data_IF_540806874466
#
_entry.id   IF_540806874466
#
_cell.length_a   1.000
_cell.length_b   1.000
_cell.length_c   1.000
_cell.angle_alpha   90.00
_cell.angle_beta   90.00
_cell.angle_gamma   90.00
#
_symmetry.space_group_name_H-M   'P 1'
#
loop_
_entity.id
_entity.type
_entity.pdbx_description
1 polymer ?
#
# COMPACT_ATOMS: atom_id res chain seq x y z
N UNK A 1 -0.99 -15.35 2.38
CA UNK A 1 -1.71 -14.83 3.51
C UNK A 1 -2.20 -13.94 3.38
N UNK A 2 -3.46 -13.37 3.95
CA UNK A 2 -3.70 -11.99 3.33
C UNK A 2 -3.61 -10.96 4.49
N UNK A 3 -2.90 -10.21 3.88
CA UNK A 3 -2.11 -8.96 5.11
C UNK A 3 -2.55 -8.82 6.24
N UNK A 4 -3.55 -8.89 6.88
CA UNK A 4 -4.09 -8.89 8.43
C UNK A 4 -3.71 -10.26 9.02
N UNK A 5 -3.34 -11.29 8.50
CA UNK A 5 -2.98 -12.46 9.21
C UNK A 5 -1.54 -12.58 9.15
N UNK A 6 -0.52 -11.45 8.40
CA UNK A 6 1.21 -12.10 8.56
C UNK A 6 1.40 -11.89 10.37
N UNK A 7 2.48 -12.22 10.28
CA UNK A 7 3.47 -12.03 11.76
C UNK A 7 4.43 -11.48 11.70
N UNK A 8 4.44 -10.19 11.67
CA UNK A 8 5.39 -9.24 11.59
C UNK A 8 6.83 -9.73 12.35
N UNK A 9 7.73 -9.39 12.21
CA UNK A 9 8.86 -10.72 12.84
C UNK A 9 9.49 -8.78 13.49
N UNK A 10 9.60 -8.02 12.76
CA UNK A 10 10.46 -6.91 12.98
C UNK A 10 10.19 -5.83 12.28
N UNK A 11 10.12 -4.55 12.64
CA UNK A 11 10.07 -3.20 11.44
C UNK A 11 11.48 -2.35 11.71
N UNK A 12 11.99 -2.78 10.64
CA UNK A 12 13.44 -2.60 10.28
C UNK A 12 13.61 -0.77 10.37
N UNK A 13 12.73 -0.17 9.58
CA UNK A 13 12.83 1.61 9.24
C UNK A 13 11.07 2.13 9.08
N UNK A 14 11.00 2.82 9.52
CA UNK A 14 10.11 3.97 9.38
C UNK A 14 10.85 5.35 8.38
N UNK A 15 10.42 5.37 6.70
CA UNK A 15 11.39 6.46 6.13
C UNK A 15 10.07 6.88 5.50
N UNK A 16 10.41 8.51 5.66
CA UNK A 16 9.56 9.46 4.70
C UNK A 16 10.91 9.68 2.90
N UNK A 17 10.50 9.37 2.27
CA UNK A 17 11.35 9.22 0.69
C UNK A 17 10.68 10.06 0.11
N UNK A 18 11.53 10.96 -0.46
CA UNK A 18 11.29 11.91 -1.43
C UNK A 18 12.94 11.43 -2.45
N UNK A 19 12.55 10.79 -3.25
CA UNK A 19 13.71 10.71 -4.60
C UNK A 19 14.00 11.53 -5.19
N UNK A 20 15.27 11.80 -5.76
CA UNK A 20 15.98 13.04 -6.33
C UNK A 20 16.47 12.30 -7.67
N UNK A 21 16.38 10.87 -8.06
CA UNK A 21 16.59 10.49 -9.40
C UNK A 21 15.47 9.98 -9.73
N UNK A 22 15.36 10.01 -11.66
CA UNK A 22 14.12 9.71 -12.43
C UNK A 22 13.90 8.16 -12.37
N UNK A 23 15.22 7.43 -12.55
CA UNK A 23 14.99 6.04 -12.56
C UNK A 23 15.75 5.55 -11.61
N UNK A 24 15.98 4.53 -10.98
CA UNK A 24 16.25 3.00 -10.18
C UNK A 24 15.70 1.96 -10.03
N UNK A 25 16.38 0.99 -9.61
CA UNK A 25 16.17 0.06 -9.72
C UNK A 25 15.93 -0.56 -8.05
N UNK A 26 15.06 -1.29 -7.55
CA UNK A 26 15.70 -2.59 -6.21
C UNK A 26 15.57 -3.94 -6.53
N UNK A 27 16.39 -4.19 -6.36
CA UNK A 27 16.57 -6.35 -6.48
C UNK A 27 17.09 -6.38 -5.31
N UNK A 28 16.54 -7.55 -4.81
CA UNK A 28 17.03 -8.88 -3.73
C UNK A 28 16.87 -8.19 -2.23
N UNK A 29 15.34 -7.35 -2.32
CA UNK A 29 14.96 -6.89 -0.94
C UNK A 29 15.00 -8.37 0.34
N UNK A 30 15.29 -7.36 1.59
CA UNK A 30 14.68 -8.65 2.64
C UNK A 30 13.99 -8.47 3.55
N UNK A 31 13.48 -7.54 3.02
CA UNK A 31 11.87 -6.67 3.63
C UNK A 31 10.95 -6.74 2.83
N UNK A 32 9.70 -6.60 3.37
CA UNK A 32 8.17 -5.89 3.09
C UNK A 32 8.33 -4.43 2.73
N UNK A 33 7.81 -3.67 2.42
CA UNK A 33 7.16 -2.32 2.32
C UNK A 33 5.74 -1.87 2.30
N UNK A 34 5.47 -1.40 3.17
CA UNK A 34 4.20 -1.01 3.25
C UNK A 34 3.97 0.86 3.32
N UNK A 35 2.95 1.48 2.85
CA UNK A 35 3.49 2.99 2.82
C UNK A 35 2.49 4.21 1.99
N UNK A 36 2.40 4.80 1.69
CA UNK A 36 1.41 5.87 1.58
C UNK A 36 2.15 6.72 0.05
N UNK A 37 1.96 6.68 -0.90
CA UNK A 37 2.27 8.11 -2.01
C UNK A 37 1.89 9.19 -1.54
N UNK A 38 2.15 10.09 -1.42
CA UNK A 38 1.72 11.56 -0.68
C UNK A 38 1.43 12.40 -1.44
N UNK A 39 2.73 12.53 -2.55
CA UNK A 39 2.19 13.03 -3.82
C UNK A 39 3.64 12.96 -5.23
N UNK A 40 3.70 13.41 -6.25
CA UNK A 40 3.85 12.56 -7.01
C UNK A 40 3.45 11.56 -7.91
N UNK A 41 4.30 10.81 -8.81
CA UNK A 41 4.03 9.93 -9.48
C UNK A 41 5.20 9.10 -9.57
N UNK A 42 5.04 7.58 -10.31
CA UNK A 42 6.28 7.03 -10.68
C UNK A 42 5.51 5.48 -10.95
N UNK A 43 5.80 4.80 -12.18
CA UNK A 43 5.88 4.21 -12.66
C UNK A 43 6.42 2.45 -12.35
N UNK A 44 6.20 1.51 -11.61
CA UNK A 44 6.89 1.18 -10.66
C UNK A 44 6.68 -0.72 -11.63
N UNK A 45 7.79 -1.12 -12.53
CA UNK A 45 7.82 -2.24 -13.55
C UNK A 45 8.20 -3.65 -13.24
N UNK A 46 7.22 -4.81 -12.81
CA UNK A 46 7.81 -5.78 -11.78
C UNK A 46 7.75 -7.03 -13.56
N UNK A 47 8.46 -8.52 -13.19
CA UNK A 47 8.46 -9.33 -14.22
C UNK A 47 6.80 -9.07 -14.79
N UNK A 48 5.84 -9.45 -13.86
CA UNK A 48 4.59 -9.95 -14.66
C UNK A 48 3.54 -9.00 -14.57
N UNK A 49 4.26 -7.32 -13.96
CA UNK A 49 3.07 -6.41 -13.71
C UNK A 49 3.59 -5.40 -13.89
N UNK A 50 3.02 -3.99 -14.01
CA UNK A 50 3.23 -2.72 -13.65
C UNK A 50 2.19 -1.90 -12.98
N UNK A 51 2.32 -1.03 -12.43
CA UNK A 51 1.48 0.08 -11.80
C UNK A 51 2.17 1.65 -11.73
N UNK A 52 1.43 2.20 -11.91
CA UNK A 52 1.51 3.78 -11.30
C UNK A 52 0.93 3.84 -9.80
N UNK A 53 2.26 4.62 -9.12
CA UNK A 53 2.07 4.78 -7.94
C UNK A 53 1.63 6.24 -8.06
N UNK A 54 0.55 6.92 -7.51
CA UNK A 54 0.40 8.22 -7.86
C UNK A 54 -0.09 8.44 -5.95
N UNK A 55 -0.19 10.04 -6.41
CA UNK A 55 -0.57 10.69 -5.04
C UNK A 55 -1.95 10.40 -4.19
N UNK A 56 -2.28 10.04 -2.99
CA UNK A 56 -3.25 9.65 -2.43
C UNK A 56 -3.73 8.07 -2.78
N UNK A 57 -2.45 6.99 -3.03
CA UNK A 57 -2.51 5.95 -2.85
C UNK A 57 -1.69 5.25 -2.16
N UNK A 58 -2.35 4.03 -1.14
CA UNK A 58 -1.61 3.08 -0.32
C UNK A 58 -1.00 2.19 -1.20
N UNK A 59 -0.12 1.33 -0.46
CA UNK A 59 0.72 0.29 -1.54
C UNK A 59 1.60 -0.77 -0.42
N UNK A 60 1.25 -1.86 -1.21
CA UNK A 60 2.37 -2.94 -0.38
C UNK A 60 3.30 -3.55 -1.46
N UNK A 61 4.62 -3.37 -0.95
CA UNK A 61 5.46 -3.96 -2.06
C UNK A 61 5.99 -5.42 -1.41
N UNK A 62 6.30 -6.59 -1.79
CA UNK A 62 6.57 -7.43 -1.57
C UNK A 62 8.23 -7.78 -1.50
N UNK A 63 8.62 -8.36 -0.47
CA UNK A 63 10.35 -8.28 -0.75
C UNK A 63 10.20 -9.51 -1.72
N UNK A 64 10.02 -10.20 -2.56
CA UNK A 64 10.15 -11.26 -3.47
C UNK A 64 10.10 -10.58 -4.72
N UNK A 65 9.18 -9.60 -4.82
CA UNK A 65 9.15 -8.82 -5.84
C UNK A 65 10.31 -7.18 -6.10
N UNK A 66 11.38 -7.85 -7.28
CA UNK A 66 12.04 -6.52 -8.10
C UNK A 66 11.30 -6.05 -8.89
N UNK A 67 11.70 -4.62 -9.11
CA UNK A 67 11.09 -3.84 -9.46
C UNK A 67 12.13 -2.35 -9.97
N UNK A 68 11.95 -2.05 -11.26
CA UNK A 68 12.38 -1.04 -11.86
C UNK A 68 11.22 0.37 -11.73
N UNK A 69 11.28 1.28 -11.43
CA UNK A 69 11.09 2.70 -11.03
C UNK A 69 11.40 3.36 -12.34
N UNK A 70 10.38 4.05 -12.72
CA UNK A 70 10.31 5.48 -13.78
C UNK A 70 9.59 6.66 -13.06
N UNK A 71 10.20 7.63 -12.35
CA UNK A 71 9.50 8.66 -11.91
C UNK A 71 9.24 9.76 -13.11
N UNK A 72 7.87 10.00 -12.78
CA UNK A 72 7.21 11.21 -14.10
C UNK A 72 7.09 12.46 -13.20
N UNK A 73 6.72 12.53 -12.13
CA UNK A 73 6.50 13.36 -10.82
C UNK A 73 7.43 13.41 -9.60
N UNK A 74 7.96 14.37 -9.52
CA UNK A 74 8.54 14.09 -7.94
C UNK A 74 7.80 14.29 -7.09
N UNK A 75 7.85 13.42 -5.55
CA UNK A 75 7.25 14.00 -4.79
C UNK A 75 7.81 13.40 -3.66
N UNK A 76 6.65 12.81 -2.45
CA UNK A 76 7.19 11.69 -1.49
C UNK A 76 6.30 10.50 -0.95
N UNK A 77 6.93 10.01 -0.23
CA UNK A 77 5.96 8.69 0.55
C UNK A 77 6.37 8.14 1.54
N UNK A 78 5.47 7.88 2.38
CA UNK A 78 5.77 7.72 3.68
C UNK A 78 5.47 5.72 4.04
N UNK A 79 6.33 5.18 4.35
CA UNK A 79 6.60 3.81 4.39
C UNK A 79 7.41 3.06 5.59
N UNK A 80 6.63 1.91 5.99
CA UNK A 80 7.04 0.79 7.11
C UNK A 80 8.14 -0.21 6.23
N UNK A 81 9.44 -0.43 6.57
CA UNK A 81 9.75 -1.60 6.24
C UNK A 81 9.82 -2.62 7.11
N UNK A 82 9.61 -3.81 7.13
CA UNK A 82 9.14 -5.09 7.63
C UNK A 82 9.36 -6.27 6.91
N UNK A 83 9.87 -7.07 8.43
CA UNK A 83 10.00 -8.52 8.00
C UNK A 83 9.04 -9.74 8.68
N UNK A 84 8.73 -10.52 8.16
CA UNK A 84 8.14 -11.33 8.59
C UNK A 84 8.82 -12.78 8.99
N UNK A 85 8.02 -14.18 9.67
CA UNK A 85 8.90 -15.02 9.87
C UNK A 85 7.94 -16.08 8.50
N UNK A 86 7.35 -15.90 8.09
CA UNK A 86 6.54 -16.69 6.96
C UNK A 86 6.51 -15.95 5.41
N UNK A 87 6.76 -16.60 4.70
CA UNK A 87 6.44 -15.49 3.37
C UNK A 87 4.94 -15.65 3.30
N UNK A 88 4.60 -13.78 2.40
CA UNK A 88 3.64 -13.61 2.11
C UNK A 88 3.26 -13.53 0.54
N UNK A 89 2.50 -14.25 0.63
CA UNK A 89 1.57 -14.86 -0.99
C UNK A 89 1.16 -13.76 -1.60
N UNK A 90 0.71 -12.70 -0.55
CA UNK A 90 0.20 -11.32 -1.48
C UNK A 90 1.15 -10.43 -2.46
N UNK A 91 0.80 -10.50 -3.69
CA UNK A 91 1.89 -9.61 -4.77
C UNK A 91 1.85 -8.20 -4.27
N UNK A 92 2.71 -7.30 -4.69
CA UNK A 92 2.71 -6.11 -4.47
C UNK A 92 1.79 -5.53 -5.34
N UNK A 93 1.15 -4.04 -4.81
CA UNK A 93 0.01 -3.88 -5.24
C UNK A 93 -0.17 -2.04 -5.05
N UNK A 94 -0.57 -1.30 -5.69
CA UNK A 94 -0.75 0.14 -5.11
C UNK A 94 -2.48 0.56 -5.67
N UNK A 95 -3.12 1.11 -4.64
CA UNK A 95 -4.29 1.23 -4.78
C UNK A 95 -4.80 2.71 -4.14
N UNK A 96 -5.73 3.21 -4.66
CA UNK A 96 -6.50 4.62 -4.23
C UNK A 96 -6.97 4.49 -2.87
N UNK A 97 -6.29 5.80 -1.71
CA UNK A 97 -7.19 5.77 -0.88
C UNK A 97 -8.92 6.60 -0.39
N UNK A 98 -9.39 6.50 0.16
CA UNK A 98 -10.40 7.54 0.51
C UNK A 98 -9.91 8.25 1.72
N UNK A 99 -9.40 8.24 2.50
CA UNK A 99 -9.00 8.72 3.63
C UNK A 99 -7.50 9.04 3.92
N UNK A 100 -6.82 9.50 2.91
CA UNK A 100 -5.58 9.85 3.08
C UNK A 100 -4.92 10.75 4.10
N UNK A 101 -5.53 11.06 4.69
CA UNK A 101 -5.14 11.91 5.93
C UNK A 101 -5.19 10.94 6.96
N UNK A 102 -5.39 9.81 7.41
CA UNK A 102 -5.86 8.72 8.47
C UNK A 102 -4.58 7.74 8.15
N UNK A 103 -4.14 7.12 7.12
CA UNK A 103 -2.58 7.10 6.36
C UNK A 103 -1.33 7.29 6.73
N UNK A 104 -1.84 9.22 6.13
CA UNK A 104 -0.38 9.70 6.55
C UNK A 104 -0.35 9.66 8.14
N UNK A 105 -0.94 9.82 9.25
CA UNK A 105 -1.05 10.18 10.39
C UNK A 105 -0.38 9.00 11.36
N UNK A 106 -1.21 7.71 10.88
CA UNK A 106 -0.78 6.59 11.39
C UNK A 106 0.68 6.23 11.34
N UNK A 107 1.08 6.48 9.73
CA UNK A 107 2.95 6.71 9.58
C UNK A 107 3.51 7.64 9.91
N UNK A 108 3.23 8.95 10.44
CA UNK A 108 3.76 9.66 10.79
C UNK A 108 4.11 9.36 12.84
N UNK A 109 2.87 8.76 13.10
CA UNK A 109 3.13 8.46 14.74
C UNK A 109 3.74 6.91 14.93
N UNK A 110 3.77 6.17 13.67
CA UNK A 110 5.04 4.97 13.26
C UNK A 110 6.55 5.92 13.34
N UNK A 111 6.75 6.66 12.83
CA UNK A 111 8.40 7.38 12.89
C UNK A 111 8.25 7.96 14.41
N UNK A 112 7.45 8.81 15.26
CA UNK A 112 7.90 9.06 16.20
C UNK A 112 7.95 7.93 17.07
N UNK A 113 7.17 6.62 17.11
CA UNK A 113 7.56 5.65 18.38
C UNK A 113 8.46 4.57 17.75
N UNK A 114 8.90 4.60 16.30
CA UNK A 114 10.71 4.29 15.58
C UNK A 114 11.84 5.31 16.52
N UNK A 115 11.56 6.70 16.06
CA UNK A 115 12.35 7.03 16.82
C UNK A 115 12.66 6.70 18.38
N UNK A 116 11.64 7.03 19.48
CA UNK A 116 11.41 7.26 20.80
C UNK A 116 11.72 5.28 21.33
N UNK A 117 11.77 4.31 20.05
CA UNK A 117 12.07 2.90 20.61
C UNK A 117 10.87 2.28 21.37
N UNK A 118 9.75 2.79 21.04
CA UNK A 118 8.73 2.04 21.51
C UNK A 118 8.22 0.83 20.50
N UNK A 119 8.77 -0.06 20.23
CA UNK A 119 8.27 -1.09 19.15
C UNK A 119 7.14 -1.34 19.44
N UNK A 120 6.22 -1.54 20.57
CA UNK A 120 5.24 -2.31 20.96
C UNK A 120 3.68 -1.52 20.29
N UNK A 121 4.12 0.23 20.42
CA UNK A 121 3.23 1.02 19.54
C UNK A 121 3.59 0.67 18.03
N UNK A 122 4.71 0.41 17.76
CA UNK A 122 5.18 0.71 16.55
C UNK A 122 4.76 -0.32 15.88
N UNK A 123 4.80 -1.84 16.21
CA UNK A 123 4.27 -3.10 15.98
C UNK A 123 2.22 -2.71 15.56
N UNK A 124 1.94 -2.36 16.91
CA UNK A 124 0.26 -2.14 16.80
C UNK A 124 0.22 -1.20 15.22
N UNK A 125 0.57 -0.05 15.21
CA UNK A 125 0.37 0.64 13.89
C UNK A 125 0.80 0.11 12.74
N UNK A 126 1.77 -0.93 12.42
CA UNK A 126 2.28 -1.47 11.80
C UNK A 126 1.00 -2.53 11.26
N UNK A 127 0.28 -3.38 11.98
CA UNK A 127 -0.50 -4.31 12.25
C UNK A 127 -1.71 -3.40 11.78
N UNK A 128 -2.56 -2.25 11.84
CA UNK A 128 -3.55 -0.88 12.06
C UNK A 128 -3.39 -0.64 10.19
N UNK A 129 -1.86 -0.62 9.87
CA UNK A 129 -1.93 -0.17 8.50
C UNK A 129 -2.08 -1.46 7.97
N UNK A 130 -1.81 -2.26 7.81
CA UNK A 130 -2.21 -3.75 7.18
C UNK A 130 -3.53 -4.31 7.06
N UNK A 131 -4.33 -3.48 7.86
CA UNK A 131 -5.83 -3.67 7.95
C UNK A 131 -6.17 -2.61 7.10
N UNK A 132 -5.65 -1.36 6.92
CA UNK A 132 -6.18 -0.25 6.03
C UNK A 132 -6.04 -0.94 4.49
N UNK A 133 -4.52 -1.31 3.96
CA UNK A 133 -4.48 -2.37 3.34
C UNK A 133 -5.31 -3.24 2.27
N UNK A 134 -5.64 -4.20 3.59
CA UNK A 134 -6.50 -5.50 3.04
C UNK A 134 -8.15 -4.73 3.04
N UNK A 135 -8.66 -3.99 3.94
CA UNK A 135 -10.13 -3.27 3.63
C UNK A 135 -9.62 -2.85 1.85
N UNK A 136 -8.92 -1.71 1.38
CA UNK A 136 -8.86 -1.28 0.24
C UNK A 136 -8.71 -2.22 -1.30
N UNK A 137 -8.10 -3.56 -0.63
CA UNK A 137 -7.96 -4.42 -1.49
C UNK A 137 -9.27 -5.02 -1.66
N UNK A 138 -9.54 -5.53 -0.51
CA UNK A 138 -10.70 -6.30 -0.42
C UNK A 138 -11.86 -5.27 -1.67
N UNK A 139 -12.09 -3.86 -1.12
CA UNK A 139 -13.27 -2.90 -1.66
C UNK A 139 -13.17 -3.29 -3.30
N UNK A 140 -11.84 -3.26 -3.62
CA UNK A 140 -11.43 -3.41 -5.28
C UNK A 140 -12.00 -4.89 -5.77
N UNK A 141 -12.07 -5.59 -5.19
CA UNK A 141 -12.35 -6.97 -5.67
C UNK A 141 -13.62 -6.93 -5.67
N UNK A 142 -14.56 -6.33 -4.94
CA UNK A 142 -15.79 -6.47 -4.94
C UNK A 142 -16.41 -5.35 -6.19
N UNK A 143 -15.84 -4.20 -6.17
CA UNK A 143 -15.84 -3.53 -7.70
C UNK A 143 -15.83 -4.26 -8.74
N UNK A 144 -14.99 -5.32 -9.01
CA UNK A 144 -14.83 -5.80 -9.79
C UNK A 144 -15.32 -7.34 -9.99
N UNK A 145 -15.66 -7.60 -9.04
CA UNK A 145 -16.62 -8.74 -9.40
C UNK A 145 -17.93 -8.30 -10.02
N UNK A 146 -17.82 -9.06 -11.77
CA UNK A 146 -18.74 -8.72 -12.75
C UNK A 146 -20.66 -9.16 -11.87
N UNK A 147 -20.50 -9.86 -11.28
CA UNK A 147 -21.96 -10.23 -10.59
C UNK A 147 -22.48 -9.35 -9.82
N UNK A 148 -21.56 -8.13 -9.08
CA UNK A 148 -22.00 -6.90 -8.45
C UNK A 148 -22.34 -5.79 -9.56
N UNK A 149 -21.00 -5.60 -10.23
CA UNK A 149 -21.35 -4.93 -11.83
C UNK A 149 -22.78 -4.85 -11.90
N UNK A 150 -23.18 -5.85 -12.25
CA UNK A 150 -24.67 -6.17 -12.89
C UNK A 150 -25.27 -6.14 -12.56
N UNK A 151 -25.71 -6.36 -10.78
CA UNK A 151 -26.45 -6.11 -9.87
C UNK A 151 -26.24 -4.61 -9.72
N UNK A 152 -25.57 -3.57 -9.74
CA UNK A 152 -25.24 -2.58 -10.02
C UNK A 152 -26.00 -1.33 -10.69
N UNK A 153 -25.78 -2.14 -12.13
CA UNK A 153 -26.04 -2.02 -12.91
C UNK A 153 -28.03 -1.71 -13.15
N UNK A 154 -28.50 -2.97 -12.67
CA UNK A 154 -29.62 -3.57 -12.53
C UNK A 154 -30.67 -2.60 -11.84
N UNK A 155 -30.03 -2.71 -10.49
CA UNK A 155 -30.47 -1.71 -9.22
C UNK A 155 -30.54 -0.11 -9.99
N UNK A 156 -29.32 0.53 -10.29
CA UNK A 156 -29.13 1.99 -11.27
C UNK A 156 -30.59 1.88 -11.80
N UNK A 157 -30.66 1.00 -13.16
CA UNK A 157 -31.70 1.04 -14.14
C UNK A 157 -32.97 1.01 -13.51
N UNK A 158 -33.48 -0.11 -12.15
CA UNK A 158 -35.03 -0.06 -11.82
C UNK A 158 -35.13 1.06 -10.88
N UNK A 159 -34.10 1.56 -10.48
CA UNK A 159 -34.47 2.89 -9.19
C UNK A 159 -34.34 4.21 -9.83
N UNK A 160 -34.23 4.28 -10.76
CA UNK A 160 -34.18 5.78 -11.56
C UNK A 160 -35.10 6.27 -12.17
N UNK A 161 -36.09 5.25 -12.43
CA UNK A 161 -37.58 5.63 -12.93
C UNK A 161 -38.44 5.96 -11.98
N UNK A 162 -38.17 6.40 -10.89
CA UNK A 162 -39.64 6.83 -10.16
C UNK A 162 -39.30 8.45 -9.99
N UNK A 163 -39.60 9.43 -11.21
CA UNK A 163 -39.92 10.74 -11.23
C UNK A 163 -40.88 10.78 -12.78
#
# INVERSE_FOLDING_TARGET
MKLNNIRIKDVISVIKYRPTIAEWTSFNRRHHIIGIKISGSALHIMDKKSFVMSGGCVYFLNQKDDYRVTTYEFGESLSIHFTTDEEIETESFCLPIANVYEAISLLNKAGAFKAAGNELKLLSIAYDFCDILEAVRTKQYFHQDPRLIEAKKHIDLNFTKED
#
